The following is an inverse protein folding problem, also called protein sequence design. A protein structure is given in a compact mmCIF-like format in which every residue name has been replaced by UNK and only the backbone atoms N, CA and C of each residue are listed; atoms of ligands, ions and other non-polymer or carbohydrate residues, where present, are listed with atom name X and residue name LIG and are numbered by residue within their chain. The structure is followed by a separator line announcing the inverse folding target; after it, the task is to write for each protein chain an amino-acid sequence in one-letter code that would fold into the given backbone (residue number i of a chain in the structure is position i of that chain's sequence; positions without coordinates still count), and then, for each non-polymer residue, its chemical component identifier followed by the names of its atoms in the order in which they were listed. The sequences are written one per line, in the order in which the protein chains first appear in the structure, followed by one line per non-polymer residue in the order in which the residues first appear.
data_IF_333694568197
#
_entry.id   IF_333694568197
#
_cell.length_a   1.000
_cell.length_b   1.000
_cell.length_c   1.000
_cell.angle_alpha   90.00
_cell.angle_beta   90.00
_cell.angle_gamma   90.00
#
_symmetry.space_group_name_H-M   'P 1'
#
loop_
_entity.id
_entity.type
_entity.pdbx_description
1 polymer ?
#
# COMPACT_ATOMS: atom_id res chain seq x y z
N UNK A 1 -19.53 -20.18 21.06
CA UNK A 1 -18.26 -20.16 20.21
C UNK A 1 -18.18 -19.92 19.63
N UNK A 2 -18.16 -21.71 18.83
CA UNK A 2 -18.38 -22.07 17.61
C UNK A 2 -18.35 -21.17 16.46
N UNK A 3 -19.72 -20.91 16.42
CA UNK A 3 -19.91 -20.39 15.41
C UNK A 3 -19.13 -18.57 14.90
N UNK A 4 -19.18 -18.25 15.90
CA UNK A 4 -18.30 -16.92 15.99
C UNK A 4 -17.13 -17.06 15.24
N UNK A 5 -16.48 -18.49 15.52
CA UNK A 5 -14.44 -18.92 14.64
C UNK A 5 -14.94 -19.04 13.38
N UNK A 6 -16.21 -19.84 13.30
CA UNK A 6 -16.50 -20.22 11.73
C UNK A 6 -16.52 -19.28 10.56
N UNK A 7 -17.62 -17.57 11.47
CA UNK A 7 -17.93 -17.09 10.20
C UNK A 7 -16.62 -16.01 10.53
N UNK A 8 -15.45 -16.30 11.71
CA UNK A 8 -14.39 -15.34 11.14
C UNK A 8 -13.13 -16.19 10.07
N UNK A 9 -13.76 -17.46 9.88
CA UNK A 9 -12.67 -18.31 8.76
C UNK A 9 -13.43 -18.28 7.63
N UNK A 10 -14.59 -17.99 7.30
CA UNK A 10 -15.45 -18.22 5.88
C UNK A 10 -15.02 -16.08 5.66
N UNK A 11 -14.88 -15.41 6.66
CA UNK A 11 -14.35 -14.07 5.80
C UNK A 11 -13.34 -13.99 6.03
N UNK A 12 -12.26 -14.65 6.77
CA UNK A 12 -10.75 -14.55 6.18
C UNK A 12 -10.56 -15.50 4.56
N UNK A 13 -11.20 -16.39 4.44
CA UNK A 13 -11.22 -16.95 3.16
C UNK A 13 -11.47 -16.39 2.07
N UNK A 14 -13.14 -16.06 2.34
CA UNK A 14 -13.34 -15.16 1.28
C UNK A 14 -12.15 -13.21 0.58
N UNK A 15 -12.21 -12.90 1.99
CA UNK A 15 -10.64 -12.42 1.77
C UNK A 15 -10.01 -12.57 0.98
N UNK A 16 -8.99 -13.88 1.23
CA UNK A 16 -7.89 -14.38 0.64
C UNK A 16 -8.51 -14.65 -0.94
N UNK A 17 -9.15 -14.52 -1.23
CA UNK A 17 -9.77 -14.57 -2.78
C UNK A 17 -9.67 -13.44 -3.31
N UNK A 18 -10.68 -12.74 -2.45
CA UNK A 18 -10.72 -11.31 -3.16
C UNK A 18 -9.01 -10.41 -3.59
N UNK A 19 -8.26 -10.32 -2.49
CA UNK A 19 -7.18 -9.72 -2.43
C UNK A 19 -6.30 -10.84 -3.83
N UNK A 20 -5.88 -11.83 -3.61
CA UNK A 20 -5.86 -12.58 -4.61
C UNK A 20 -6.21 -12.15 -6.05
N UNK A 21 -7.32 -12.29 -6.10
CA UNK A 21 -7.93 -11.71 -7.53
C UNK A 21 -7.81 -10.32 -8.02
N UNK A 22 -7.68 -9.23 -6.82
CA UNK A 22 -7.04 -7.75 -6.85
C UNK A 22 -5.98 -7.60 -7.35
N UNK A 23 -4.97 -8.84 -6.64
CA UNK A 23 -3.20 -8.18 -6.99
C UNK A 23 -3.10 -8.56 -8.29
N UNK A 24 -3.90 -9.89 -9.08
CA UNK A 24 -3.74 -10.34 -10.23
C UNK A 24 -3.97 -9.51 -11.64
N UNK A 25 -5.79 -8.82 -10.82
CA UNK A 25 -6.01 -7.82 -11.81
C UNK A 25 -4.64 -6.79 -12.15
N UNK A 26 -4.04 -6.11 -10.56
CA UNK A 26 -3.47 -5.19 -10.21
C UNK A 26 -2.20 -5.46 -11.63
N UNK A 27 -1.67 -6.54 -11.24
CA UNK A 27 -0.50 -7.00 -12.05
C UNK A 27 -0.34 -6.87 -13.23
N UNK A 28 -1.61 -7.61 -13.93
CA UNK A 28 -1.82 -7.47 -15.36
C UNK A 28 -2.17 -6.07 -15.94
N UNK A 29 -2.95 -5.51 -14.90
CA UNK A 29 -2.81 -4.06 -15.53
C UNK A 29 -1.23 -2.94 -15.52
N UNK A 30 -0.66 -3.37 -14.43
CA UNK A 30 0.68 -2.93 -14.49
C UNK A 30 1.57 -3.66 -15.67
N UNK A 31 1.75 -4.72 -15.95
CA UNK A 31 2.17 -4.72 -17.13
C UNK A 31 2.08 -4.32 -18.33
N UNK A 32 0.68 -4.40 -18.39
CA UNK A 32 0.02 -3.54 -19.64
C UNK A 32 0.30 -1.81 -20.26
N UNK A 33 0.39 -1.41 -18.25
CA UNK A 33 0.90 0.22 -18.88
C UNK A 33 2.75 0.11 -18.56
N UNK A 34 3.28 -0.72 -18.32
CA UNK A 34 4.78 -0.54 -17.77
C UNK A 34 5.25 -0.33 -19.55
N UNK A 35 4.53 -1.24 -20.17
CA UNK A 35 5.48 -0.70 -21.88
C UNK A 35 5.29 0.29 -22.23
N UNK A 36 4.25 1.26 -21.64
CA UNK A 36 4.18 2.77 -22.24
C UNK A 36 4.66 3.74 -21.94
N UNK A 37 4.63 3.58 -20.15
CA UNK A 37 5.40 4.14 -19.33
C UNK A 37 7.11 4.10 -19.67
N UNK A 38 7.39 3.10 -19.44
CA UNK A 38 8.83 3.00 -19.72
C UNK A 38 9.58 3.82 -20.83
N UNK A 39 8.85 3.90 -21.95
CA UNK A 39 8.75 4.71 -23.29
C UNK A 39 9.30 6.05 -23.12
N UNK A 40 7.99 6.39 -22.24
CA UNK A 40 7.22 8.22 -22.02
C UNK A 40 8.01 8.58 -21.43
N UNK A 41 8.62 7.71 -20.00
CA UNK A 41 9.34 8.53 -18.98
C UNK A 41 10.62 8.19 -19.49
N UNK A 42 11.03 7.54 -20.20
CA UNK A 42 12.84 7.37 -20.30
C UNK A 42 13.30 8.24 -21.40
N UNK A 43 12.67 8.54 -22.21
CA UNK A 43 12.54 9.92 -23.32
C UNK A 43 12.44 11.21 -22.83
N UNK A 44 11.27 11.30 -21.69
CA UNK A 44 11.20 13.16 -21.15
C UNK A 44 12.07 13.59 -20.06
N UNK A 45 11.98 14.82 -19.95
CA UNK A 45 12.59 15.23 -18.64
C UNK A 45 12.17 14.39 -17.60
N UNK A 46 12.79 14.34 -16.71
CA UNK A 46 12.35 14.01 -15.33
C UNK A 46 12.09 15.16 -14.57
N UNK A 47 10.91 15.20 -14.40
CA UNK A 47 10.03 16.15 -13.31
C UNK A 47 10.07 15.18 -11.67
N UNK A 48 10.25 16.31 -11.22
CA UNK A 48 10.27 15.40 -9.80
C UNK A 48 9.19 14.59 -9.49
N UNK A 49 7.81 14.84 -10.17
CA UNK A 49 6.34 13.91 -10.21
C UNK A 49 6.85 12.42 -10.82
N UNK A 50 7.41 12.49 -12.02
CA UNK A 50 7.76 11.48 -12.81
C UNK A 50 8.63 10.11 -11.58
N UNK A 51 9.81 10.75 -10.81
CA UNK A 51 10.15 10.10 -10.02
C UNK A 51 9.11 9.88 -8.87
N UNK A 52 8.64 10.90 -8.26
CA UNK A 52 7.21 10.18 -7.17
C UNK A 52 6.16 9.26 -7.25
N UNK A 53 5.98 9.27 -9.36
CA UNK A 53 5.38 8.59 -9.83
C UNK A 53 5.80 6.56 -9.71
N UNK A 54 6.99 6.55 -10.13
CA UNK A 54 7.95 5.20 -10.22
C UNK A 54 7.91 5.13 -8.95
N UNK A 55 8.23 5.61 -7.83
CA UNK A 55 8.69 5.58 -6.28
C UNK A 55 7.01 4.89 -5.76
N UNK A 56 5.74 5.47 -5.93
CA UNK A 56 5.33 4.82 -5.75
C UNK A 56 4.42 4.00 -6.26
N UNK A 57 5.06 3.49 -7.24
CA UNK A 57 4.46 2.36 -8.05
C UNK A 57 5.44 1.26 -7.74
N UNK A 58 6.45 1.18 -7.89
CA UNK A 58 7.48 0.26 -7.13
C UNK A 58 6.93 -0.17 -5.37
N UNK A 59 6.91 0.83 -5.00
CA UNK A 59 6.23 0.74 -3.43
C UNK A 59 5.44 -0.29 -3.00
N UNK A 60 4.00 0.13 -4.00
CA UNK A 60 2.94 -0.68 -4.08
C UNK A 60 2.98 -2.26 -4.67
N UNK A 61 3.51 -2.15 -5.13
CA UNK A 61 4.55 -3.74 -5.97
C UNK A 61 4.86 -4.11 -4.73
N UNK A 62 5.97 -3.78 -4.02
CA UNK A 62 6.55 -4.30 -3.09
C UNK A 62 5.59 -4.84 -1.35
N UNK A 63 4.53 -3.88 -1.62
CA UNK A 63 3.59 -4.08 -0.63
C UNK A 63 3.20 -5.24 -0.85
N UNK A 64 2.29 -5.26 -2.19
CA UNK A 64 1.79 -6.23 -2.82
C UNK A 64 2.35 -7.68 -2.29
N UNK A 65 3.42 -8.05 -2.61
CA UNK A 65 4.36 -8.91 -2.79
C UNK A 65 4.44 -9.50 -1.31
N UNK A 66 5.27 -8.58 -0.01
CA UNK A 66 5.28 -9.01 0.91
C UNK A 66 3.69 -9.47 1.98
N UNK A 67 2.11 -8.78 1.27
CA UNK A 67 1.41 -8.93 1.41
C UNK A 67 0.97 -10.62 1.59
N UNK A 68 0.87 -10.74 0.00
CA UNK A 68 0.95 -12.20 -0.49
C UNK A 68 1.43 -13.40 0.43
N UNK A 69 2.77 -12.69 0.64
CA UNK A 69 4.11 -14.05 1.38
C UNK A 69 3.53 -13.76 2.93
N UNK A 70 3.08 -12.87 3.81
CA UNK A 70 2.38 -12.65 5.12
C UNK A 70 0.77 -13.96 5.40
N UNK A 71 0.49 -13.29 4.10
CA UNK A 71 -1.16 -14.52 4.06
C UNK A 71 -0.87 -15.83 3.80
N UNK A 72 -0.04 -16.30 3.11
CA UNK A 72 0.60 -17.90 2.70
C UNK A 72 0.31 -18.83 4.06
N UNK A 73 -0.12 -19.46 4.44
CA UNK A 73 -0.21 -20.20 5.27
C UNK A 73 1.33 -20.88 5.55
N UNK A 74 2.04 -20.71 6.74
CA UNK A 74 3.36 -21.24 6.80
C UNK A 74 3.69 -21.50 8.52
N UNK A 75 4.91 -22.24 9.26
CA UNK A 75 4.92 -22.67 10.20
C UNK A 75 6.18 -21.61 10.21
N UNK A 76 5.64 -20.43 10.97
CA UNK A 76 6.92 -19.62 11.36
C UNK A 76 7.25 -19.34 12.49
N UNK A 77 8.40 -18.95 13.19
CA UNK A 77 9.19 -18.75 14.86
C UNK A 77 7.61 -17.35 14.92
N UNK A 78 7.58 -17.32 16.52
CA UNK A 78 6.85 -15.88 16.19
C UNK A 78 7.90 -15.01 16.29
N UNK A 79 9.10 -14.68 16.55
CA UNK A 79 9.58 -13.68 15.88
C UNK A 79 9.89 -13.18 14.69
N UNK A 80 9.58 -13.93 13.82
CA UNK A 80 9.40 -13.91 12.08
C UNK A 80 8.48 -13.98 11.85
N UNK A 81 7.16 -13.83 12.62
CA UNK A 81 5.82 -13.10 12.45
C UNK A 81 5.66 -11.55 13.25
N UNK A 82 6.40 -11.66 14.24
CA UNK A 82 6.92 -10.17 14.39
C UNK A 82 7.41 -9.00 13.35
N UNK A 83 8.16 -9.83 13.20
CA UNK A 83 9.82 -9.12 11.83
C UNK A 83 9.08 -9.02 10.44
N UNK A 84 7.78 -9.65 9.91
CA UNK A 84 6.84 -9.74 9.00
C UNK A 84 5.66 -8.55 8.81
N UNK A 85 5.51 -8.57 10.33
CA UNK A 85 4.24 -7.79 10.45
C UNK A 85 4.73 -6.51 10.48
N UNK A 86 6.41 -6.07 10.94
CA UNK A 86 6.61 -4.85 11.05
C UNK A 86 6.64 -4.17 9.39
N UNK A 87 7.43 -4.93 8.72
CA UNK A 87 7.70 -4.88 7.11
C UNK A 87 6.38 -4.68 6.71
N UNK A 88 5.42 -5.47 6.91
CA UNK A 88 4.07 -5.24 6.29
C UNK A 88 3.89 -3.79 6.29
N UNK A 89 4.14 -3.52 7.89
CA UNK A 89 2.92 -2.33 8.16
C UNK A 89 3.69 -1.25 7.73
N UNK A 90 5.23 -0.85 7.66
CA UNK A 90 6.30 0.13 7.15
C UNK A 90 6.13 0.29 5.36
N UNK A 91 5.98 -0.70 5.01
CA UNK A 91 5.75 -1.21 3.62
C UNK A 91 3.95 -0.53 2.88
N UNK A 92 3.10 -0.67 4.01
CA UNK A 92 1.74 -0.18 3.63
C UNK A 92 2.08 1.36 3.83
N UNK A 93 2.44 1.52 5.36
CA UNK A 93 2.92 3.38 5.53
C UNK A 93 3.58 3.65 3.98
N UNK A 94 4.94 3.81 3.37
CA UNK A 94 5.01 3.94 2.30
C UNK A 94 4.34 4.06 1.41
N UNK A 95 3.91 3.10 1.00
CA UNK A 95 3.04 2.84 -0.07
C UNK A 95 1.48 4.02 -0.27
N UNK A 96 1.09 4.35 1.11
CA UNK A 96 -0.04 5.11 0.89
C UNK A 96 0.89 6.46 1.19
N UNK A 97 1.83 6.70 1.86
CA UNK A 97 2.00 7.99 1.85
C UNK A 97 2.44 8.55 0.49
N UNK A 98 3.08 7.58 -0.49
CA UNK A 98 3.79 7.97 -2.06
C UNK A 98 2.14 8.54 -3.09
N UNK A 99 1.31 7.53 -2.14
CA UNK A 99 0.03 7.06 -3.02
C UNK A 99 -0.86 8.58 -2.75
N UNK A 100 -0.67 8.98 -1.70
CA UNK A 100 -1.47 10.43 -0.86
C UNK A 100 -1.01 11.60 -1.88
N UNK A 101 0.55 11.51 -1.90
CA UNK A 101 1.33 12.62 -1.88
C UNK A 101 0.82 12.40 -3.67
N UNK A 102 1.12 12.22 -4.58
CA UNK A 102 0.70 11.77 -5.65
C UNK A 102 -0.57 12.36 -6.06
N UNK A 103 -1.50 11.97 -5.39
CA UNK A 103 -2.79 12.40 -5.59
C UNK A 103 -2.77 13.72 -5.34
N UNK A 104 -3.01 14.21 -4.11
CA UNK A 104 -2.33 15.54 -2.99
C UNK A 104 -1.68 16.71 -4.78
N UNK A 105 -0.70 15.79 -5.01
CA UNK A 105 -0.16 16.70 -6.14
C UNK A 105 -1.06 16.94 -7.28
N UNK A 106 -1.33 15.82 -7.67
CA UNK A 106 -2.24 16.33 -8.60
C UNK A 106 -3.64 16.84 -8.66
N UNK A 107 -4.17 17.26 -7.28
CA UNK A 107 -5.34 17.83 -7.07
C UNK A 107 -5.10 19.46 -6.98
N UNK A 108 -3.56 19.47 -6.65
CA UNK A 108 -3.07 20.80 -6.11
C UNK A 108 -2.82 21.51 -8.05
N UNK A 109 -2.51 20.51 -8.83
CA UNK A 109 -2.28 21.10 -10.09
C UNK A 109 -3.52 21.64 -10.76
N UNK A 110 -4.52 21.19 -10.04
CA UNK A 110 -5.66 21.40 -11.16
C UNK A 110 -6.53 22.36 -10.17
N UNK A 111 -6.13 22.66 -8.66
CA UNK A 111 -7.04 23.92 -7.77
C UNK A 111 -5.82 24.68 -7.56
N UNK A 112 -4.60 25.48 -8.43
CA UNK A 112 -4.17 26.81 -8.92
C UNK A 112 -2.96 26.51 -7.33
N UNK A 113 -2.41 25.65 -6.89
CA UNK A 113 -1.90 25.62 -5.88
C UNK A 113 -1.98 25.87 -4.37
N UNK A 114 -3.27 25.43 -3.96
CA UNK A 114 -3.96 25.84 -2.64
C UNK A 114 -2.56 24.96 -1.33
N UNK A 115 -2.04 25.30 -1.16
CA UNK A 115 -1.49 24.63 0.78
C UNK A 115 -2.19 23.81 1.07
N UNK A 116 -3.94 23.86 1.44
CA UNK A 116 -5.08 23.04 2.07
C UNK A 116 -4.97 22.03 1.90
N UNK A 117 -4.71 21.56 1.01
CA UNK A 117 -4.62 19.90 0.11
C UNK A 117 -3.73 18.88 0.70
N UNK A 118 -2.31 19.42 0.90
CA UNK A 118 -1.42 19.40 1.14
C UNK A 118 -1.19 19.07 3.22
N UNK A 119 -2.08 20.27 3.45
CA UNK A 119 -2.15 20.22 5.27
C UNK A 119 -3.74 18.83 5.06
N UNK A 120 -4.71 18.91 4.68
CA UNK A 120 -5.20 17.53 5.18
C UNK A 120 -4.89 16.53 5.05
N UNK A 121 -3.93 16.43 3.58
CA UNK A 121 -3.06 14.72 3.41
C UNK A 121 -2.47 14.50 4.82
N UNK A 122 -1.58 15.81 4.87
CA UNK A 122 -0.40 15.33 6.67
C UNK A 122 -0.69 15.02 7.08
N UNK A 123 -2.20 15.18 7.72
CA UNK A 123 -2.92 15.18 8.78
C UNK A 123 -3.67 13.66 8.61
N UNK A 124 -4.22 13.40 7.45
CA UNK A 124 -4.39 11.93 7.26
C UNK A 124 -3.29 11.07 7.56
N UNK A 125 -2.26 11.37 7.07
CA UNK A 125 -1.36 10.16 7.01
C UNK A 125 -0.58 10.52 8.87
N UNK A 126 -0.58 11.45 9.28
CA UNK A 126 -0.84 11.37 10.50
C UNK A 126 -1.52 10.82 11.72
N UNK A 127 -2.74 10.77 11.56
CA UNK A 127 -3.58 10.35 12.17
C UNK A 127 -3.34 8.81 11.87
N UNK A 128 -3.30 7.83 10.85
CA UNK A 128 -2.95 6.45 10.33
C UNK A 128 -1.62 6.27 11.04
N UNK A 129 -0.53 7.05 11.26
CA UNK A 129 0.65 6.50 11.74
C UNK A 129 0.15 6.35 13.37
N UNK A 130 -0.69 7.28 13.61
CA UNK A 130 -0.87 7.15 15.23
C UNK A 130 -1.91 5.79 15.68
N UNK A 131 -2.85 5.41 14.70
CA UNK A 131 -3.71 3.98 14.73
C UNK A 131 -2.80 3.05 14.84
N UNK A 132 -1.67 3.27 13.58
CA UNK A 132 -0.67 1.95 13.46
C UNK A 132 0.08 1.49 15.12
N UNK A 133 0.57 2.83 15.71
CA UNK A 133 1.41 2.58 16.84
C UNK A 133 0.85 2.00 17.88
N UNK A 134 -0.84 2.72 18.09
CA UNK A 134 -1.41 2.17 19.02
C UNK A 134 -1.94 0.83 18.89
N UNK A 135 -2.44 0.14 17.85
CA UNK A 135 -2.92 -1.12 17.12
C UNK A 135 -1.31 -2.15 18.26
N UNK A 136 -0.15 -1.65 17.28
CA UNK A 136 1.21 -2.23 18.01
C UNK A 136 1.44 -1.96 19.49
N UNK A 137 1.20 -1.23 20.08
CA UNK A 137 1.31 -1.23 21.68
C UNK A 137 0.08 -1.92 22.10
N UNK A 138 -0.99 -2.11 21.65
CA UNK A 138 -2.14 -2.95 22.35
C UNK A 138 -1.98 -4.29 21.97
N UNK A 139 -1.10 -4.58 20.99
CA UNK A 139 -0.96 -6.29 20.60
C UNK A 139 0.42 -6.60 21.30
N UNK A 140 1.18 -5.77 21.85
CA UNK A 140 2.43 -5.92 22.80
C UNK A 140 2.21 -6.14 24.04
#
# INVERSE_FOLDING_TARGET
MDNVIVQQFEVWVAGNYAIAASATLWIADYMGTLSMESRMIWRKKHTGTSILFILNRYSSFLYLLIYMVFRMPGNSTDQECRTLLWIFSSAEAMSLITTTALFSLRVYAIYDESQIILAISILFTLSRLAMDIVVHIHFL
#
